data_IF_704800396615
#
_entry.id   IF_704800396615
#
_cell.length_a   1.000
_cell.length_b   1.000
_cell.length_c   1.000
_cell.angle_alpha   90.00
_cell.angle_beta   90.00
_cell.angle_gamma   90.00
#
_symmetry.space_group_name_H-M   'P 1'
#
loop_
_entity.id
_entity.type
_entity.pdbx_description
1 polymer ?
#
# COMPACT_ATOMS: atom_id res chain seq x y z
N UNK A 1 22.35 4.57 23.88
CA UNK A 1 21.99 5.37 22.80
C UNK A 1 21.25 4.50 21.38
N UNK A 2 20.06 4.76 21.37
CA UNK A 2 19.34 4.22 20.48
C UNK A 2 19.66 4.73 18.54
N UNK A 3 20.71 4.16 17.84
CA UNK A 3 20.69 4.27 16.89
C UNK A 3 19.09 4.51 15.73
N UNK A 4 19.27 5.29 15.66
CA UNK A 4 17.86 5.86 14.50
C UNK A 4 18.09 5.00 13.01
N UNK A 5 17.70 3.90 13.31
CA UNK A 5 17.72 3.39 12.19
C UNK A 5 17.01 3.87 10.88
N UNK A 6 17.58 4.74 9.69
CA UNK A 6 16.82 5.28 8.64
C UNK A 6 16.73 4.17 7.98
N UNK A 7 15.71 3.26 7.93
CA UNK A 7 15.58 2.23 6.94
C UNK A 7 14.32 2.08 6.44
N UNK A 8 13.19 3.02 6.24
CA UNK A 8 12.08 3.47 5.76
C UNK A 8 12.40 3.82 4.62
N UNK A 9 11.60 2.38 3.75
CA UNK A 9 11.85 2.79 2.45
C UNK A 9 10.24 2.38 1.66
N UNK A 10 9.13 2.48 2.66
CA UNK A 10 8.07 2.98 1.48
C UNK A 10 7.78 4.30 1.36
N UNK A 11 8.62 4.64 -0.04
CA UNK A 11 8.41 5.89 -0.50
C UNK A 11 8.45 5.65 -2.10
N UNK A 12 7.92 6.71 -2.63
CA UNK A 12 7.55 6.68 -3.99
C UNK A 12 9.28 7.42 -4.35
N UNK A 13 9.50 7.44 -6.02
CA UNK A 13 10.15 8.54 -6.65
C UNK A 13 9.35 9.18 -7.72
N UNK A 14 9.69 10.37 -8.14
CA UNK A 14 9.15 11.09 -8.96
C UNK A 14 10.36 12.28 -10.14
N UNK A 15 9.92 11.78 -11.29
CA UNK A 15 11.01 11.90 -12.64
C UNK A 15 10.68 12.18 -13.53
N UNK A 16 10.94 13.40 -14.54
CA UNK A 16 10.80 14.01 -15.74
C UNK A 16 11.22 14.60 -16.48
N UNK A 17 10.91 15.55 -17.69
CA UNK A 17 11.72 16.08 -18.36
C UNK A 17 11.08 17.67 -18.09
N UNK A 18 11.66 18.91 -18.52
CA UNK A 18 11.38 19.72 -18.22
C UNK A 18 11.29 20.54 -19.74
N UNK A 19 9.78 20.78 -20.33
CA UNK A 19 10.53 21.86 -22.13
C UNK A 19 9.87 23.01 -22.20
N UNK A 20 10.67 23.67 -22.87
CA UNK A 20 10.00 25.08 -23.37
C UNK A 20 8.41 25.29 -24.40
N UNK A 21 8.30 25.88 -24.53
CA UNK A 21 7.11 25.96 -25.98
C UNK A 21 7.55 25.36 -27.09
N UNK A 22 8.68 25.54 -27.48
CA UNK A 22 8.94 24.92 -28.68
C UNK A 22 9.71 23.76 -28.84
N UNK A 23 9.59 22.80 -27.57
CA UNK A 23 10.20 21.79 -27.31
C UNK A 23 11.44 21.26 -27.09
N UNK A 24 12.09 22.79 -26.34
CA UNK A 24 13.62 22.57 -26.20
C UNK A 24 13.66 22.45 -24.55
N UNK A 25 14.79 21.92 -24.50
CA UNK A 25 15.24 21.37 -22.56
C UNK A 25 15.36 22.16 -21.96
N UNK A 26 14.64 23.00 -20.78
CA UNK A 26 14.66 23.73 -19.90
C UNK A 26 15.96 23.57 -18.79
N UNK A 27 17.33 23.70 -18.87
CA UNK A 27 17.97 23.26 -17.77
C UNK A 27 18.06 24.42 -16.29
N UNK A 28 18.19 23.92 -15.47
CA UNK A 28 18.15 24.74 -14.38
C UNK A 28 16.99 25.30 -13.83
N UNK A 29 15.88 24.36 -14.36
CA UNK A 29 14.35 25.01 -13.75
C UNK A 29 14.17 23.56 -12.16
N UNK A 30 13.54 25.04 -11.16
CA UNK A 30 13.77 24.52 -10.06
C UNK A 30 12.36 23.54 -10.20
N UNK A 31 12.16 22.37 -9.33
CA UNK A 31 11.21 21.43 -9.19
C UNK A 31 10.73 21.23 -8.11
N UNK A 32 9.56 21.62 -7.42
CA UNK A 32 9.05 21.81 -6.14
C UNK A 32 7.80 21.23 -5.76
N UNK A 33 7.97 19.69 -5.18
CA UNK A 33 6.95 18.51 -5.04
C UNK A 33 6.46 19.08 -3.65
N UNK A 34 5.26 19.15 -3.61
CA UNK A 34 4.34 19.82 -1.77
C UNK A 34 3.08 18.82 -1.55
N UNK A 35 3.98 18.12 -0.55
CA UNK A 35 2.55 16.70 -0.27
C UNK A 35 1.29 17.96 1.05
N UNK A 36 -0.02 17.94 0.48
CA UNK A 36 -0.52 19.07 1.16
C UNK A 36 -1.12 18.22 2.55
N UNK A 37 -1.19 17.09 3.00
CA UNK A 37 -1.53 16.94 4.24
C UNK A 37 -0.03 16.98 5.24
N UNK A 38 0.74 16.87 5.11
CA UNK A 38 2.14 16.84 6.40
C UNK A 38 2.88 18.14 6.04
N UNK A 39 2.53 19.26 4.73
CA UNK A 39 3.28 20.06 3.88
C UNK A 39 4.61 19.83 4.11
N UNK A 40 5.02 18.58 3.54
CA UNK A 40 6.30 18.13 3.30
C UNK A 40 6.97 19.44 1.84
N UNK A 41 7.95 19.51 1.48
CA UNK A 41 8.69 19.82 0.45
C UNK A 41 9.99 19.20 0.35
N UNK A 42 9.73 18.83 -1.27
CA UNK A 42 10.99 18.18 -2.05
C UNK A 42 11.23 18.73 -3.49
N UNK A 43 12.49 19.60 -3.03
CA UNK A 43 13.28 20.19 -4.39
C UNK A 43 14.15 19.25 -5.15
N UNK A 44 14.08 19.39 -6.59
CA UNK A 44 15.44 18.91 -7.07
C UNK A 44 15.59 20.64 -8.27
N UNK A 45 16.21 20.10 -8.87
CA UNK A 45 16.88 21.19 -10.23
C UNK A 45 16.75 20.38 -11.16
N UNK A 46 16.41 20.54 -12.56
CA UNK A 46 17.25 20.14 -13.89
C UNK A 46 18.15 20.17 -14.45
N UNK A 47 19.23 18.87 -14.72
CA UNK A 47 19.69 18.64 -15.45
C UNK A 47 20.37 19.85 -16.39
N UNK A 48 21.52 19.29 -17.16
CA UNK A 48 21.68 20.15 -18.42
C UNK A 48 20.98 19.36 -19.52
N UNK A 49 20.27 17.94 -19.54
CA UNK A 49 19.30 17.88 -20.21
C UNK A 49 17.88 17.67 -19.79
N UNK A 50 17.49 18.61 -19.07
CA UNK A 50 15.84 19.04 -18.39
C UNK A 50 15.57 17.99 -17.86
N UNK A 51 16.25 16.95 -17.80
CA UNK A 51 15.57 16.23 -17.07
C UNK A 51 15.32 16.41 -15.19
N UNK A 52 14.39 16.16 -14.32
CA UNK A 52 14.39 15.94 -13.15
C UNK A 52 14.27 14.62 -12.25
N UNK A 53 14.82 14.44 -11.32
CA UNK A 53 15.06 13.02 -10.42
C UNK A 53 14.34 13.57 -8.61
N UNK A 54 13.26 13.47 -8.15
CA UNK A 54 12.86 13.29 -6.85
C UNK A 54 12.70 12.09 -6.14
N UNK A 55 13.47 12.02 -5.47
CA UNK A 55 13.52 10.59 -4.49
C UNK A 55 12.93 10.57 -3.34
N UNK A 56 12.77 9.61 -2.93
CA UNK A 56 12.08 9.34 -0.98
C UNK A 56 11.17 10.02 -1.02
N UNK A 57 10.15 10.41 -2.02
CA UNK A 57 8.47 11.02 -1.49
C UNK A 57 7.48 9.78 -0.48
N UNK A 58 7.25 10.21 0.16
CA UNK A 58 6.09 9.50 0.95
C UNK A 58 5.02 9.67 0.18
N UNK A 59 4.42 8.39 0.36
CA UNK A 59 3.27 7.81 -0.19
C UNK A 59 2.00 9.63 0.23
N UNK A 60 1.22 9.89 -1.04
CA UNK A 60 0.42 10.62 -0.48
C UNK A 60 0.10 11.74 -2.36
N UNK A 61 -0.76 12.84 -1.81
CA UNK A 61 -1.05 13.45 -2.90
C UNK A 61 -0.58 14.67 -2.76
N UNK A 62 0.63 15.02 -3.98
CA UNK A 62 1.23 16.11 -4.20
C UNK A 62 0.60 17.22 -5.04
N UNK A 63 1.69 18.12 -4.98
CA UNK A 63 1.27 19.22 -5.67
C UNK A 63 2.75 19.90 -6.28
N UNK A 64 2.78 19.29 -8.21
CA UNK A 64 4.10 19.85 -8.37
C UNK A 64 4.31 21.14 -9.02
N UNK A 65 5.41 22.19 -8.47
CA UNK A 65 5.86 23.37 -9.55
C UNK A 65 7.01 23.20 -10.08
N UNK A 66 6.75 23.88 -11.05
CA UNK A 66 8.13 24.28 -11.79
C UNK A 66 8.36 25.90 -12.36
N UNK A 67 9.82 26.36 -11.63
CA UNK A 67 10.03 27.48 -11.53
C UNK A 67 11.22 28.07 -12.70
N UNK A 68 11.31 28.39 -13.44
CA UNK A 68 12.50 29.26 -14.29
C UNK A 68 12.17 30.63 -14.35
N UNK A 69 13.72 31.19 -14.21
CA UNK A 69 13.80 32.77 -14.56
C UNK A 69 13.28 32.71 -16.04
N UNK A 70 12.23 33.59 -16.54
CA UNK A 70 11.73 34.51 -17.78
C UNK A 70 10.66 33.00 -18.26
N UNK A 71 10.04 32.16 -17.73
CA UNK A 71 9.18 31.41 -17.70
C UNK A 71 7.76 31.75 -16.95
N UNK A 72 6.72 31.53 -16.71
CA UNK A 72 5.85 31.77 -15.88
C UNK A 72 5.70 29.83 -15.36
N UNK A 73 4.89 30.72 -13.53
CA UNK A 73 5.57 29.16 -12.90
C UNK A 73 4.18 28.17 -13.27
N UNK A 74 4.60 27.20 -13.51
CA UNK A 74 3.61 25.81 -14.24
C UNK A 74 3.45 24.98 -12.56
N UNK A 75 1.97 24.77 -12.18
CA UNK A 75 1.89 23.66 -11.18
C UNK A 75 1.16 22.89 -11.79
N UNK A 76 1.14 21.75 -11.40
CA UNK A 76 0.37 20.30 -11.45
C UNK A 76 -0.06 20.04 -9.50
N UNK A 77 -1.77 19.75 -9.61
CA UNK A 77 -2.18 19.45 -8.27
C UNK A 77 -2.83 18.01 -8.69
N UNK A 78 -2.35 17.28 -7.64
CA UNK A 78 -3.45 16.10 -7.59
C UNK A 78 -2.34 14.68 -8.09
N UNK A 79 -1.26 14.98 -7.62
CA UNK A 79 -0.30 14.14 -8.22
C UNK A 79 -0.27 12.98 -7.48
N UNK A 80 -0.64 11.74 -7.56
CA UNK A 80 -0.51 10.61 -6.38
C UNK A 80 0.66 9.99 -6.40
N UNK A 81 1.28 9.80 -5.15
CA UNK A 81 2.34 9.04 -5.51
C UNK A 81 2.23 7.82 -4.34
N UNK A 82 2.65 6.86 -5.11
CA UNK A 82 2.27 5.12 -4.55
C UNK A 82 3.87 4.42 -4.19
N UNK A 83 3.49 3.68 -3.31
CA UNK A 83 4.57 2.78 -2.90
C UNK A 83 5.66 2.18 -4.12
N UNK A 84 6.66 2.14 -3.74
CA UNK A 84 7.45 1.10 -4.89
C UNK A 84 7.19 1.92 -6.49
N UNK A 85 6.59 3.12 -6.66
CA UNK A 85 6.71 3.68 -8.29
C UNK A 85 7.23 4.88 -8.49
N UNK A 86 7.93 4.55 -10.00
CA UNK A 86 8.68 5.85 -10.29
C UNK A 86 7.57 6.48 -11.10
N UNK A 87 7.07 7.61 -10.58
CA UNK A 87 5.72 8.33 -11.50
C UNK A 87 6.98 9.17 -12.73
N UNK A 88 5.95 9.36 -13.86
CA UNK A 88 6.95 9.96 -14.89
C UNK A 88 5.97 11.40 -15.26
N UNK A 89 6.61 12.74 -14.72
CA UNK A 89 5.90 14.25 -15.11
C UNK A 89 6.92 15.01 -15.55
N UNK A 90 6.10 15.04 -17.14
CA UNK A 90 6.73 15.69 -18.08
C UNK A 90 5.99 17.44 -17.86
N UNK A 91 6.87 18.23 -18.24
CA UNK A 91 6.01 19.88 -18.00
C UNK A 91 6.87 20.85 -19.34
N UNK A 92 5.53 21.32 -19.62
CA UNK A 92 6.07 22.35 -20.86
C UNK A 92 5.90 23.85 -20.22
N UNK A 93 7.09 24.35 -19.95
CA UNK A 93 6.41 25.57 -19.54
C UNK A 93 6.19 27.01 -20.61
N UNK A 94 5.48 27.89 -20.24
CA UNK A 94 5.25 28.68 -21.46
C UNK A 94 5.78 30.08 -20.49
N UNK A 95 6.24 31.08 -21.75
CA UNK A 95 7.01 32.62 -21.60
C UNK A 95 6.20 32.86 -20.46
N UNK A 96 6.98 34.06 -19.67
CA UNK A 96 6.32 34.47 -18.59
C UNK A 96 5.56 35.73 -19.65
N UNK A 97 4.60 36.28 -19.90
CA UNK A 97 3.84 37.46 -20.12
C UNK A 97 4.05 38.48 -18.73
N UNK A 98 4.70 39.14 -19.01
CA UNK A 98 4.74 40.18 -18.50
C UNK A 98 3.62 40.59 -17.16
N UNK A 99 3.37 40.21 -15.83
CA UNK A 99 2.94 39.30 -14.53
C UNK A 99 2.74 38.05 -14.72
N UNK A 100 3.11 37.64 -13.63
CA UNK A 100 3.46 36.29 -13.20
C UNK A 100 2.16 35.27 -13.36
N UNK A 101 1.97 34.81 -14.92
CA UNK A 101 0.20 34.09 -14.75
C UNK A 101 0.89 32.74 -14.49
N UNK A 102 -0.18 32.18 -13.22
CA UNK A 102 -0.14 30.34 -12.65
C UNK A 102 -0.74 29.88 -13.33
N UNK A 103 -0.13 28.91 -14.38
CA UNK A 103 -1.24 27.80 -15.22
C UNK A 103 -0.72 26.44 -14.24
N UNK A 104 -2.36 26.27 -13.39
CA UNK A 104 -2.68 25.73 -12.52
C UNK A 104 -3.46 24.27 -13.44
N UNK A 105 -2.70 23.34 -14.23
CA UNK A 105 -3.72 22.58 -14.15
C UNK A 105 -4.22 21.40 -13.74
N UNK A 106 -5.51 21.53 -13.17
CA UNK A 106 -6.51 20.49 -12.72
C UNK A 106 -7.23 19.42 -12.72
N UNK A 107 -6.60 19.06 -14.33
CA UNK A 107 -7.32 17.48 -14.68
C UNK A 107 -6.62 16.58 -14.14
N UNK A 108 -7.02 15.47 -13.93
CA UNK A 108 -6.09 14.15 -14.08
C UNK A 108 -5.65 13.84 -14.95
N UNK A 109 -4.43 14.15 -15.40
CA UNK A 109 -3.83 13.81 -16.42
C UNK A 109 -3.47 11.92 -16.29
N UNK A 110 -4.27 11.52 -16.96
CA UNK A 110 -4.23 9.83 -16.98
C UNK A 110 -3.26 9.32 -17.59
N UNK A 111 -2.18 9.67 -16.59
CA UNK A 111 -0.91 9.35 -16.14
C UNK A 111 -0.71 7.33 -16.58
N UNK A 112 -0.48 7.59 -17.93
CA UNK A 112 -0.51 5.79 -18.43
C UNK A 112 1.01 5.28 -17.76
N UNK A 113 1.30 4.84 -17.32
CA UNK A 113 2.47 3.99 -17.02
C UNK A 113 3.22 3.78 -18.11
N UNK A 114 4.22 4.51 -17.97
CA UNK A 114 5.22 4.13 -20.08
C UNK A 114 6.35 3.72 -19.18
N UNK A 115 6.66 3.28 -18.52
CA UNK A 115 8.10 3.18 -17.58
C UNK A 115 8.08 1.76 -17.01
N UNK A 116 6.99 0.73 -17.18
CA UNK A 116 6.96 -0.50 -15.97
C UNK A 116 6.11 -1.49 -16.82
N UNK A 117 6.50 -3.00 -16.84
CA UNK A 117 5.79 -4.13 -17.63
C UNK A 117 4.82 -4.72 -16.50
N UNK A 118 5.02 -4.34 -15.42
CA UNK A 118 4.41 -4.99 -14.06
C UNK A 118 3.22 -5.36 -14.43
N UNK A 119 2.69 -6.76 -13.95
CA UNK A 119 1.62 -7.34 -13.72
C UNK A 119 1.02 -6.75 -12.34
N UNK A 120 0.36 -5.69 -11.99
CA UNK A 120 -0.23 -5.65 -10.52
C UNK A 120 -1.41 -4.77 -10.81
N UNK A 121 -1.60 -4.55 -9.33
CA UNK A 121 -2.75 -3.74 -8.46
C UNK A 121 -2.26 -2.82 -7.60
N UNK A 122 -2.51 -1.78 -7.50
CA UNK A 122 -2.78 -1.06 -6.01
C UNK A 122 -4.23 -1.51 -5.65
N UNK A 123 -4.28 -1.60 -4.27
CA UNK A 123 -5.71 -2.14 -3.78
C UNK A 123 -5.77 -0.81 -3.14
N UNK A 124 -6.62 0.05 -3.92
CA UNK A 124 -6.75 1.59 -2.83
C UNK A 124 -8.24 1.86 -1.54
N UNK A 125 -7.57 2.29 -0.69
CA UNK A 125 -8.10 2.38 0.25
C UNK A 125 -9.51 2.39 0.51
N UNK A 126 -10.18 2.85 -0.59
CA UNK A 126 -11.71 2.46 -1.03
C UNK A 126 -11.89 0.96 -1.25
N UNK A 127 -11.48 0.23 -1.66
CA UNK A 127 -11.59 -1.60 -1.76
C UNK A 127 -11.59 -1.61 -0.18
N UNK A 128 -10.57 -1.41 0.44
CA UNK A 128 -10.23 -1.67 1.93
C UNK A 128 -11.57 -1.78 2.88
N UNK A 129 -12.12 -0.09 2.64
CA UNK A 129 -13.04 0.42 3.27
C UNK A 129 -14.36 -0.29 2.92
N UNK A 130 -14.77 -0.37 1.15
CA UNK A 130 -16.02 -0.78 0.92
C UNK A 130 -16.30 -2.09 1.13
N UNK A 131 -14.99 -3.19 0.38
CA UNK A 131 -15.03 -4.72 -0.07
C UNK A 131 -15.77 -5.55 1.72
N UNK A 132 -16.48 -6.45 1.43
CA UNK A 132 -16.46 -7.58 2.44
C UNK A 132 -15.03 -8.16 3.57
N UNK A 133 -14.67 -8.05 3.65
CA UNK A 133 -13.78 -8.60 4.49
C UNK A 133 -14.05 -9.20 5.31
N UNK A 134 -14.10 -10.48 5.19
CA UNK A 134 -13.87 -11.54 6.72
C UNK A 134 -12.35 -11.64 7.32
N UNK A 135 -13.49 -11.24 8.83
CA UNK A 135 -12.08 -10.89 9.96
C UNK A 135 -11.05 -9.55 9.23
N UNK A 136 -11.61 -8.56 8.93
CA UNK A 136 -11.07 -7.40 8.38
C UNK A 136 -9.79 -7.81 8.01
N UNK A 137 -9.62 -8.80 7.39
CA UNK A 137 -8.05 -9.53 6.60
C UNK A 137 -7.81 -8.87 5.30
N UNK A 138 -6.59 -7.76 4.97
CA UNK A 138 -6.07 -7.07 4.27
C UNK A 138 -5.51 -8.34 2.88
N UNK A 139 -5.11 -9.16 3.41
CA UNK A 139 -4.39 -10.04 2.11
C UNK A 139 -5.78 -10.76 1.21
N UNK A 140 -6.97 -10.61 1.86
CA UNK A 140 -8.02 -11.22 0.67
C UNK A 140 -8.25 -10.43 -0.63
N UNK A 141 -7.93 -8.86 0.19
CA UNK A 141 -8.18 -8.67 -1.54
C UNK A 141 -6.85 -8.24 -2.53
N UNK A 142 -5.27 -9.05 -2.28
CA UNK A 142 -4.49 -9.54 -3.15
C UNK A 142 -5.30 -10.59 -4.02
N UNK A 143 -6.28 -11.39 -3.53
CA UNK A 143 -6.66 -12.22 -4.59
C UNK A 143 -7.63 -11.36 -5.85
N UNK A 144 -7.40 -10.12 -5.86
CA UNK A 144 -8.45 -8.99 -6.79
C UNK A 144 -7.19 -9.46 -7.37
N UNK A 145 -5.43 -9.28 -7.57
CA UNK A 145 -5.12 -8.86 -8.44
C UNK A 145 -4.80 -9.90 -9.61
N UNK A 146 -4.46 -9.74 -11.09
CA UNK A 146 -4.40 -10.54 -11.88
C UNK A 146 -3.35 -11.29 -11.79
N UNK A 147 -3.83 -13.38 -11.82
CA UNK A 147 -2.31 -13.98 -12.03
C UNK A 147 -2.47 -14.77 -10.45
N UNK A 148 -3.21 -14.18 -9.81
CA UNK A 148 -3.66 -14.55 -8.23
C UNK A 148 -4.56 -15.99 -8.73
N UNK A 149 -4.22 -16.86 -7.75
CA UNK A 149 -4.79 -18.53 -7.80
C UNK A 149 -4.81 -18.49 -5.75
N UNK A 150 -6.28 -19.06 -5.55
CA UNK A 150 -6.53 -19.12 -4.13
C UNK A 150 -7.02 -20.44 -3.86
N UNK A 151 -6.17 -21.13 -2.99
CA UNK A 151 -6.57 -22.41 -2.89
C UNK A 151 -7.54 -22.40 -1.29
N UNK A 152 -7.76 -21.80 -0.75
CA UNK A 152 -8.45 -21.32 0.57
C UNK A 152 -9.58 -20.37 0.74
N UNK A 153 -9.47 -19.99 2.42
CA UNK A 153 -10.43 -18.77 2.51
C UNK A 153 -9.66 -17.20 2.13
N UNK A 154 -9.32 -17.27 1.36
CA UNK A 154 -8.36 -16.17 0.75
C UNK A 154 -7.52 -15.25 2.02
N UNK A 155 -6.74 -16.07 2.38
CA UNK A 155 -5.34 -15.03 2.98
C UNK A 155 -4.42 -15.51 3.00
N UNK A 156 -3.02 -14.57 3.52
CA UNK A 156 -2.37 -15.17 2.99
C UNK A 156 -1.08 -16.07 3.00
N UNK A 157 -1.76 -17.74 3.36
CA UNK A 157 -1.23 -18.53 3.09
C UNK A 157 -1.95 -19.37 2.52
N UNK A 158 -2.97 -18.59 1.38
CA UNK A 158 -3.83 -19.90 0.73
C UNK A 158 -3.16 -18.53 -0.75
N UNK A 159 -3.50 -17.72 -0.84
CA UNK A 159 -2.93 -16.52 -2.47
C UNK A 159 -1.74 -17.02 -2.91
N UNK A 160 -1.33 -17.53 -3.91
CA UNK A 160 -0.38 -17.96 -5.31
C UNK A 160 -0.37 -16.83 -5.91
N UNK A 161 0.86 -16.62 -6.75
CA UNK A 161 0.96 -15.64 -7.65
C UNK A 161 1.53 -16.64 -8.86
N UNK A 162 0.68 -16.52 -10.06
CA UNK A 162 1.53 -16.99 -11.48
C UNK A 162 2.09 -18.37 -11.32
N UNK A 163 0.84 -19.15 -10.74
CA UNK A 163 1.46 -20.58 -10.87
C UNK A 163 2.86 -20.80 -9.75
N UNK A 164 3.54 -19.61 -9.15
CA UNK A 164 4.25 -20.24 -8.05
C UNK A 164 3.90 -20.22 -6.72
N UNK A 165 4.90 -21.28 -5.60
CA UNK A 165 4.61 -21.62 -4.47
C UNK A 165 4.44 -20.76 -3.24
N UNK A 166 3.75 -21.11 -2.70
CA UNK A 166 3.05 -20.11 -1.07
C UNK A 166 4.37 -19.32 -0.42
N UNK A 167 4.99 -20.11 -0.21
CA UNK A 167 6.73 -19.95 -0.15
C UNK A 167 7.05 -19.39 -0.98
N UNK A 168 7.28 -19.06 -2.50
CA UNK A 168 7.70 -17.75 -3.23
C UNK A 168 7.23 -16.67 -3.33
N UNK A 169 6.34 -16.19 -2.29
CA UNK A 169 5.48 -14.87 -2.37
C UNK A 169 6.33 -14.41 -1.38
N UNK A 170 6.64 -12.90 -1.35
CA UNK A 170 7.28 -12.17 -0.47
C UNK A 170 6.48 -10.79 0.16
N UNK A 171 6.60 -10.60 1.11
CA UNK A 171 6.07 -9.24 1.62
C UNK A 171 6.80 -8.53 2.39
N UNK A 172 6.81 -7.04 1.90
CA UNK A 172 7.16 -5.95 2.46
C UNK A 172 6.59 -5.48 3.48
N UNK A 173 6.53 -4.69 5.00
CA UNK A 173 5.88 -3.56 5.57
C UNK A 173 6.95 -2.34 5.83
N UNK A 174 6.59 -1.96 4.79
CA UNK A 174 7.57 -0.20 5.19
C UNK A 174 8.65 -0.29 3.84
N UNK A 175 8.84 -1.49 3.70
CA UNK A 175 10.13 -1.39 2.78
C UNK A 175 10.91 -2.51 3.76
N UNK A 176 10.35 -2.80 4.62
CA UNK A 176 11.11 -4.14 5.24
C UNK A 176 11.05 -5.45 5.43
N UNK A 177 11.24 -6.34 4.89
CA UNK A 177 10.99 -7.73 4.65
C UNK A 177 10.54 -8.46 6.17
N UNK A 178 8.69 -8.44 5.73
CA UNK A 178 8.22 -9.07 6.83
C UNK A 178 7.58 -10.27 6.36
N UNK A 179 7.94 -11.12 4.93
CA UNK A 179 7.78 -12.74 4.51
C UNK A 179 7.99 -13.37 5.55
N UNK A 180 8.01 -13.60 7.53
CA UNK A 180 8.03 -14.48 7.98
C UNK A 180 6.84 -14.03 8.95
N UNK A 181 6.14 -13.29 8.59
CA UNK A 181 4.90 -12.90 9.10
C UNK A 181 3.53 -14.34 8.28
N UNK A 182 3.99 -14.18 7.08
CA UNK A 182 3.73 -15.69 6.81
C UNK A 182 4.32 -17.00 7.17
N UNK A 183 4.98 -17.21 7.31
CA UNK A 183 5.74 -18.36 7.71
C UNK A 183 6.16 -18.30 8.99
N UNK A 184 5.22 -18.09 10.16
CA UNK A 184 4.92 -18.06 11.37
C UNK A 184 4.79 -19.80 11.99
N UNK A 185 6.63 -20.44 12.57
CA UNK A 185 6.39 -21.61 13.16
C UNK A 185 5.00 -21.70 13.76
N UNK A 186 4.47 -23.18 14.01
CA UNK A 186 3.62 -23.14 14.68
C UNK A 186 4.06 -23.37 16.20
N UNK A 187 4.06 -22.32 16.66
CA UNK A 187 3.67 -22.12 17.86
C UNK A 187 2.64 -21.10 18.68
N UNK A 188 1.67 -21.72 18.73
CA UNK A 188 0.50 -21.03 18.90
C UNK A 188 -0.36 -20.46 17.65
N UNK A 189 -1.40 -20.43 18.02
CA UNK A 189 -2.16 -19.69 16.79
C UNK A 189 -2.17 -18.76 17.37
N UNK A 190 -1.31 -17.55 17.18
CA UNK A 190 -0.82 -16.10 17.35
C UNK A 190 -0.51 -15.97 15.71
N UNK A 191 -1.91 -15.40 15.39
CA UNK A 191 -2.26 -14.67 14.53
C UNK A 191 -1.58 -13.29 14.13
N UNK A 192 0.03 -12.92 13.90
CA UNK A 192 0.49 -11.37 13.85
C UNK A 192 -0.26 -11.55 12.58
N UNK A 193 -0.84 -9.93 12.71
CA UNK A 193 -2.33 -9.76 11.61
C UNK A 193 -1.94 -8.23 11.53
N UNK A 194 -1.18 -7.91 10.08
CA UNK A 194 -1.48 -5.97 10.03
C UNK A 194 -2.67 -5.37 10.40
N UNK A 195 -2.84 -4.71 10.87
CA UNK A 195 -4.15 -4.27 10.94
C UNK A 195 -4.74 -3.88 9.93
N UNK A 196 -5.91 -3.59 9.56
CA UNK A 196 -6.70 -2.95 8.33
C UNK A 196 -6.22 -1.65 8.38
N UNK A 197 -6.57 -1.20 9.46
CA UNK A 197 -6.75 0.62 9.68
C UNK A 197 -5.35 0.83 9.99
N UNK A 198 -4.14 -0.03 10.49
CA UNK A 198 -2.48 0.92 10.18
C UNK A 198 -2.32 0.73 8.44
N UNK A 199 -2.96 0.36 7.38
CA UNK A 199 -2.67 0.24 6.15
C UNK A 199 -3.22 1.29 5.17
N UNK A 200 -2.77 1.85 4.87
CA UNK A 200 -2.50 3.41 4.14
C UNK A 200 -3.05 2.82 2.39
N UNK A 201 -1.87 1.84 2.05
CA UNK A 201 -1.79 1.62 1.11
C UNK A 201 -1.19 -0.07 0.73
N UNK A 202 -1.29 -0.44 -0.22
CA UNK A 202 -0.42 -1.94 -0.89
C UNK A 202 -0.49 -2.08 -1.91
N UNK A 203 0.18 -2.43 -2.61
CA UNK A 203 0.99 -3.24 -3.74
C UNK A 203 1.38 -4.29 -3.96
N UNK A 204 0.40 -5.10 -5.08
CA UNK A 204 0.58 -6.13 -5.34
C UNK A 204 1.05 -6.53 -6.95
N UNK A 205 2.53 -7.00 -7.06
CA UNK A 205 2.89 -7.62 -8.31
C UNK A 205 3.22 -8.87 -8.37
N UNK A 206 2.54 -9.60 -9.59
CA UNK A 206 2.59 -10.69 -9.48
C UNK A 206 2.98 -11.48 -10.24
N UNK A 207 3.65 -10.29 -11.56
CA UNK A 207 4.45 -11.15 -12.61
C UNK A 207 5.28 -9.62 -13.04
N UNK A 208 6.36 -9.96 -13.78
CA UNK A 208 7.03 -8.67 -14.94
C UNK A 208 7.73 -7.76 -13.70
N UNK A 209 7.67 -7.59 -12.06
CA UNK A 209 7.77 -6.95 -11.74
C UNK A 209 9.71 -6.56 -11.75
N UNK A 210 10.30 -5.58 -11.80
CA UNK A 210 11.43 -4.96 -12.34
C UNK A 210 12.48 -5.31 -10.77
N UNK A 211 14.36 -5.63 -10.73
CA UNK A 211 15.13 -5.74 -10.07
C UNK A 211 15.16 -4.79 -9.14
N UNK A 212 14.50 -3.76 -8.93
CA UNK A 212 14.47 -3.30 -7.69
C UNK A 212 13.43 -3.24 -6.66
N UNK A 213 12.72 -4.30 -6.91
CA UNK A 213 11.29 -4.49 -5.94
C UNK A 213 11.62 -5.62 -5.47
N UNK A 214 12.15 -5.19 -4.09
CA UNK A 214 12.70 -6.01 -3.27
C UNK A 214 11.71 -7.43 -2.71
N UNK A 215 12.61 -8.25 -3.03
CA UNK A 215 12.11 -10.00 -2.60
C UNK A 215 13.11 -11.09 -3.65
N UNK A 216 13.77 -11.44 -3.01
CA UNK A 216 15.10 -12.46 -3.51
C UNK A 216 13.94 -13.88 -4.36
N UNK A 217 12.36 -13.10 -4.99
CA UNK A 217 12.01 -14.50 -4.69
C UNK A 217 11.13 -14.75 -6.09
N UNK A 218 10.51 -15.55 -6.61
CA UNK A 218 10.15 -15.73 -7.78
C UNK A 218 8.65 -15.58 -8.54
N UNK A 219 7.97 -15.88 -6.64
CA UNK A 219 6.83 -15.08 -6.56
C UNK A 219 5.94 -13.99 -6.27
N UNK A 220 4.90 -13.75 -6.09
CA UNK A 220 4.44 -12.44 -5.84
C UNK A 220 4.82 -11.61 -4.69
N UNK A 221 5.36 -10.05 -5.14
CA UNK A 221 6.07 -9.04 -4.40
C UNK A 221 4.98 -8.29 -3.91
N UNK A 222 4.32 -8.21 -2.37
CA UNK A 222 3.22 -7.62 -1.63
C UNK A 222 3.63 -6.64 -0.75
N UNK A 223 3.50 -5.11 -1.25
CA UNK A 223 4.17 -4.28 -0.81
C UNK A 223 3.25 -3.74 0.10
N UNK A 224 3.52 -3.67 1.87
CA UNK A 224 2.52 -3.07 2.20
C UNK A 224 3.17 -1.60 2.77
N UNK A 225 2.64 -0.45 2.72
CA UNK A 225 2.60 0.79 3.68
C UNK A 225 2.09 1.34 5.06
N UNK A 226 2.19 1.50 5.87
CA UNK A 226 1.43 2.12 7.27
C UNK A 226 1.31 3.28 6.93
N UNK A 227 -0.19 3.34 8.01
CA UNK A 227 -0.20 5.24 7.79
C UNK A 227 0.58 6.07 8.33
N UNK A 228 0.93 7.08 7.70
CA UNK A 228 1.32 8.08 8.76
C UNK A 228 0.06 9.19 9.61
N UNK A 229 0.57 9.89 10.26
CA UNK A 229 -0.16 11.18 10.89
C UNK A 229 -0.06 12.62 9.97
N UNK A 230 -1.40 13.00 10.33
CA UNK A 230 -1.37 14.13 9.66
C UNK A 230 -1.28 15.52 10.08
N UNK A 231 -1.06 16.76 9.51
CA UNK A 231 -1.48 17.93 10.20
C UNK A 231 -3.10 17.96 10.97
N UNK A 232 -3.92 17.41 10.42
CA UNK A 232 -4.73 17.36 11.02
C UNK A 232 -5.15 16.17 12.19
N UNK A 233 -5.86 16.09 13.08
CA UNK A 233 -6.58 14.87 14.20
C UNK A 233 -7.18 14.59 13.38
N UNK A 234 -7.70 13.27 13.33
CA UNK A 234 -8.30 12.63 12.66
C UNK A 234 -9.00 10.89 13.03
N UNK A 235 -9.46 9.87 13.23
CA UNK A 235 -9.50 8.46 13.85
C UNK A 235 -10.76 7.88 14.03
N UNK A 236 -10.77 6.75 14.26
CA UNK A 236 -12.27 5.83 13.80
C UNK A 236 -12.12 5.01 14.85
N UNK A 237 -13.42 4.39 15.14
CA UNK A 237 -13.50 3.29 16.16
C UNK A 237 -14.49 2.40 15.48
N UNK A 238 -14.25 1.08 15.61
CA UNK A 238 -15.39 -0.31 14.93
C UNK A 238 -15.41 -1.26 16.10
N UNK A 239 -16.74 -1.70 15.92
CA UNK A 239 -16.60 -2.88 16.41
C UNK A 239 -17.81 -4.21 15.50
N UNK A 240 -17.00 -5.33 15.28
CA UNK A 240 -17.84 -6.41 14.20
C UNK A 240 -18.44 -8.07 15.45
N UNK A 241 -19.23 -8.39 15.47
CA UNK A 241 -19.42 -9.33 15.88
C UNK A 241 -19.91 -10.17 14.95
N UNK A 242 -19.84 -11.76 14.59
CA UNK A 242 -20.11 -13.22 14.26
C UNK A 242 -20.34 -13.89 15.23
N UNK A 243 -21.46 -14.63 15.08
CA UNK A 243 -21.81 -16.38 15.81
C UNK A 243 -22.44 -17.29 15.45
N UNK A 244 -22.40 -18.09 15.82
CA UNK A 244 -23.55 -19.54 15.27
C UNK A 244 -24.61 -19.18 15.37
N UNK A 245 -25.48 -18.20 16.05
CA UNK A 245 -27.06 -18.29 15.60
C UNK A 245 -26.88 -17.41 14.44
N UNK A 246 -25.84 -16.32 13.85
CA UNK A 246 -25.92 -15.84 12.72
C UNK A 246 -25.25 -16.63 11.55
N UNK A 247 -24.77 -17.67 11.68
CA UNK A 247 -24.13 -18.12 10.60
C UNK A 247 -24.66 -19.54 10.23
N UNK A 248 -24.67 -19.49 8.51
CA UNK A 248 -25.07 -20.98 8.10
C UNK A 248 -24.33 -22.03 8.57
N UNK A 249 -25.46 -23.04 9.01
CA UNK A 249 -24.84 -24.39 9.28
C UNK A 249 -24.09 -25.10 7.66
N UNK A 250 -23.09 -25.87 7.69
CA UNK A 250 -22.18 -26.66 6.82
C UNK A 250 -22.87 -27.45 6.27
N UNK A 251 -22.76 -28.95 4.86
CA UNK A 251 -22.91 -29.78 5.19
C UNK A 251 -22.64 -31.07 5.83
N UNK A 252 -21.81 -30.71 6.26
CA UNK A 252 -20.98 -31.52 7.30
C UNK A 252 -20.95 -31.45 9.06
N UNK A 253 -21.86 -30.36 9.26
CA UNK A 253 -22.04 -30.06 10.76
C UNK A 253 -23.25 -30.71 11.23
N UNK A 254 -23.41 -31.23 12.53
CA UNK A 254 -24.26 -31.45 13.19
C UNK A 254 -26.03 -31.26 13.14
N UNK A 255 -26.67 -31.83 13.81
CA UNK A 255 -28.11 -30.72 14.08
C UNK A 255 -28.06 -29.38 14.49
N UNK A 256 -26.81 -29.09 15.46
CA UNK A 256 -27.40 -28.09 16.28
C UNK A 256 -25.82 -27.58 15.80
N UNK A 257 -25.00 -26.31 15.16
CA UNK A 257 -24.27 -26.05 14.65
C UNK A 257 -23.06 -25.68 15.87
N UNK A 258 -21.50 -25.86 15.43
CA UNK A 258 -20.35 -25.79 16.66
C UNK A 258 -20.54 -24.49 17.20
N UNK A 259 -20.35 -24.35 18.76
CA UNK A 259 -20.23 -23.00 19.31
C UNK A 259 -18.95 -21.93 18.76
N UNK A 260 -19.86 -21.13 18.12
CA UNK A 260 -18.98 -19.77 17.31
C UNK A 260 -19.34 -18.44 17.99
N UNK A 261 -18.30 -17.98 18.12
CA UNK A 261 -18.39 -16.39 18.75
C UNK A 261 -17.02 -16.12 18.78
N UNK A 262 -17.22 -14.96 17.30
CA UNK A 262 -16.76 -13.57 16.98
C UNK A 262 -16.66 -12.15 17.42
N UNK A 263 -15.56 -11.57 18.00
CA UNK A 263 -15.60 -10.13 18.49
C UNK A 263 -14.56 -9.28 18.13
N UNK A 264 -14.51 -8.59 16.86
CA UNK A 264 -13.59 -7.77 16.34
C UNK A 264 -13.85 -6.27 16.80
N UNK A 265 -12.92 -5.99 17.83
CA UNK A 265 -13.04 -4.52 17.80
C UNK A 265 -11.82 -3.95 17.69
N UNK A 266 -11.61 -2.06 17.70
CA UNK A 266 -10.73 -1.73 17.30
C UNK A 266 -10.78 -0.07 17.23
N UNK A 267 -9.86 0.64 17.27
CA UNK A 267 -9.70 2.09 17.23
C UNK A 267 -8.31 2.36 16.60
N UNK A 268 -8.47 3.84 15.53
CA UNK A 268 -7.07 4.52 15.12
C UNK A 268 -7.44 6.13 15.50
N UNK A 269 -6.05 6.45 15.83
CA UNK A 269 -5.82 8.08 15.85
C UNK A 269 -4.71 8.65 15.85
N UNK A 270 -4.51 9.51 14.40
CA UNK A 270 -3.39 10.03 14.68
C UNK A 270 -3.48 11.58 14.19
N UNK A 271 -2.53 12.41 13.77
CA UNK A 271 -2.18 14.02 13.81
C UNK A 271 -0.93 14.36 14.55
N UNK A 272 -0.89 15.49 14.47
CA UNK A 272 0.65 16.35 14.49
C UNK A 272 1.04 16.29 15.92
N UNK A 273 1.86 16.03 16.31
CA UNK A 273 3.01 16.44 17.44
C UNK A 273 3.35 17.98 17.35
N UNK A 274 4.12 18.18 16.07
CA UNK A 274 4.54 19.64 15.83
C UNK A 274 4.16 20.08 14.70
N UNK A 275 3.21 20.65 13.90
CA UNK A 275 2.74 20.77 12.82
C UNK A 275 3.87 21.13 11.64
N UNK A 276 3.53 20.57 10.39
CA UNK A 276 4.54 20.20 9.50
C UNK A 276 6.12 19.82 9.64
N UNK A 277 6.03 19.03 11.03
CA UNK A 277 7.35 18.21 11.39
C UNK A 277 7.16 17.10 11.96
N UNK A 278 6.23 16.72 12.91
CA UNK A 278 6.33 15.57 13.73
C UNK A 278 4.75 14.90 13.86
N UNK A 279 4.79 14.06 13.72
CA UNK A 279 3.89 12.93 13.28
C UNK A 279 3.37 11.60 13.75
N UNK A 280 1.89 11.62 14.61
CA UNK A 280 2.26 10.30 14.61
C UNK A 280 0.72 9.27 14.98
N UNK A 281 0.80 8.52 14.29
CA UNK A 281 -0.46 7.40 14.14
C UNK A 281 -0.40 6.41 15.20
N UNK A 282 -1.72 5.65 15.58
CA UNK A 282 -1.50 4.65 16.34
C UNK A 282 -2.88 4.06 16.05
N UNK A 283 -3.09 2.61 15.97
CA UNK A 283 -4.06 2.02 15.79
C UNK A 283 -3.85 0.51 16.62
N UNK A 284 -4.81 0.06 17.02
CA UNK A 284 -5.28 -1.18 18.04
C UNK A 284 -6.58 -1.75 17.46
N UNK A 285 -6.18 -2.69 16.89
CA UNK A 285 -7.08 -4.28 17.05
C UNK A 285 -7.23 -5.02 17.68
N UNK A 286 -8.34 -6.03 18.03
CA UNK A 286 -8.28 -6.63 18.75
C UNK A 286 -9.33 -7.60 18.36
N UNK A 287 -9.08 -9.15 18.62
CA UNK A 287 -9.44 -9.93 17.57
C UNK A 287 -10.03 -11.13 18.80
N UNK A 288 -11.43 -11.25 19.21
CA UNK A 288 -11.52 -12.35 20.22
C UNK A 288 -12.41 -13.21 19.76
N UNK A 289 -11.67 -14.42 19.82
CA UNK A 289 -12.61 -15.45 19.15
C UNK A 289 -12.57 -17.18 19.82
N UNK A 290 -13.58 -17.29 19.99
CA UNK A 290 -14.52 -18.86 20.41
C UNK A 290 -14.78 -19.27 19.32
N UNK A 291 -14.23 -20.81 19.15
CA UNK A 291 -14.38 -21.44 18.10
C UNK A 291 -14.75 -23.35 18.21
N UNK A 292 -15.18 -23.87 18.05
CA UNK A 292 -15.67 -24.88 18.10
C UNK A 292 -15.10 -25.93 16.45
N UNK A 293 -14.48 -26.50 16.43
CA UNK A 293 -14.48 -27.18 14.95
C UNK A 293 -14.22 -28.83 15.27
N UNK A 294 -15.52 -29.69 14.32
CA UNK A 294 -15.54 -30.91 14.47
C UNK A 294 -14.35 -31.58 13.35
N UNK A 295 -13.42 -32.46 14.13
CA UNK A 295 -12.59 -33.13 13.38
C UNK A 295 -13.12 -34.42 13.16
N UNK A 296 -12.88 -34.95 11.86
CA UNK A 296 -13.25 -36.18 11.06
C UNK A 296 -11.91 -36.40 11.02
N UNK A 297 -11.54 -37.80 11.71
CA UNK A 297 -10.97 -38.45 11.47
C UNK A 297 -11.00 -39.64 11.13
N UNK A 298 -10.43 -40.33 10.20
CA UNK A 298 -10.27 -42.08 9.70
C UNK A 298 -9.11 -42.58 10.59
N UNK A 299 -9.85 -43.35 11.59
CA UNK A 299 -8.93 -44.05 12.24
C UNK A 299 -8.53 -45.35 12.10
N UNK A 300 -7.77 -46.45 11.76
CA UNK A 300 -7.68 -47.92 11.54
C UNK A 300 -8.18 -48.69 12.34
N UNK A 301 -9.49 -49.52 11.19
CA UNK A 301 -10.37 -50.33 11.70
C UNK A 301 -9.49 -51.17 12.85
N UNK A 302 -10.46 -51.73 13.53
CA UNK A 302 -9.73 -53.05 14.11
C UNK A 302 -8.61 -53.86 13.60
N UNK A 303 -8.85 -54.33 12.06
CA UNK A 303 -8.40 -55.08 11.68
C UNK A 303 -7.02 -54.95 11.49
N UNK A 304 -6.88 -53.01 11.59
CA UNK A 304 -5.85 -52.73 11.10
C UNK A 304 -4.30 -52.61 11.97
N UNK A 305 -5.14 -53.01 13.72
CA UNK A 305 -3.91 -52.89 14.90
C UNK A 305 -3.57 -54.30 15.05
N UNK A 306 -2.40 -54.82 14.47
CA UNK A 306 -2.25 -55.59 14.39
C UNK A 306 -0.35 -55.47 14.91
#
# INVERSE_FOLDING_TARGET
MATAAAAQIATSSLTGTVLDPQGHRVPNAIVTAFEKSTGLERKSVTTLDGTYFLDSLPIGLYSISFAKTGFADYRVDGVEQTVGHTHTLDAKLSLAKGTAQQVSVTEPLIQLERSNATIGAPVEQAQVNELPLNGRNWASLTALTPGAIDNGPSDQRTIRFAGHGLDDNNLTLDGVDATAIYNQEQREYVRLAIPLGSIDEFQVQSQNFAANVEGGTAGGQVAVASRSGTNSFHGSAFDYFRNDALDARTPFDKASPDPFLLNQFGADFGGPIDPNKTFFYVNYEGLRQRLGQTQIGLVPSPSFVA
#
